data_IF_156001266278
#
_entry.id   IF_156001266278
#
_cell.length_a   1.000
_cell.length_b   1.000
_cell.length_c   1.000
_cell.angle_alpha   90.00
_cell.angle_beta   90.00
_cell.angle_gamma   90.00
#
_symmetry.space_group_name_H-M   'P 1'
#
loop_
_entity.id
_entity.type
_entity.pdbx_description
1 polymer ?
#
# COMPACT_ATOMS: atom_id res chain seq x y z
N UNK A 1 35.59 -23.59 6.63
CA UNK A 1 34.89 -23.15 7.50
C UNK A 1 33.99 -23.57 7.31
N UNK A 2 33.33 -24.70 8.21
CA UNK A 2 32.08 -25.88 7.40
C UNK A 2 30.86 -24.97 7.24
N UNK A 3 29.97 -25.48 6.04
CA UNK A 3 28.57 -25.03 5.57
C UNK A 3 27.61 -25.10 6.64
N UNK A 4 27.93 -25.76 8.06
CA UNK A 4 27.04 -26.11 8.85
C UNK A 4 27.12 -24.48 10.03
N UNK A 5 28.52 -24.39 10.16
CA UNK A 5 28.39 -23.05 11.11
C UNK A 5 28.27 -21.94 10.04
N UNK A 6 28.82 -21.78 8.94
CA UNK A 6 28.37 -20.42 8.30
C UNK A 6 26.78 -20.83 8.75
N UNK A 7 25.84 -21.53 8.08
CA UNK A 7 24.48 -21.43 7.83
C UNK A 7 24.02 -21.06 9.29
N UNK A 8 24.18 -21.81 10.54
CA UNK A 8 24.03 -21.44 11.93
C UNK A 8 23.92 -20.19 12.46
N UNK A 9 25.21 -19.53 11.51
CA UNK A 9 26.03 -17.84 12.35
C UNK A 9 25.23 -17.09 11.42
N UNK A 10 24.58 -16.96 10.34
CA UNK A 10 23.24 -16.59 9.29
C UNK A 10 21.63 -16.35 9.97
N UNK A 11 21.95 -17.78 10.06
CA UNK A 11 20.06 -17.81 11.16
C UNK A 11 20.12 -17.44 12.42
N UNK A 12 21.41 -17.25 13.54
CA UNK A 12 21.38 -16.77 14.26
C UNK A 12 21.15 -14.70 14.41
N UNK A 13 22.26 -14.11 13.62
CA UNK A 13 22.02 -13.31 13.12
C UNK A 13 20.79 -12.54 12.57
N UNK A 14 20.31 -13.23 11.82
CA UNK A 14 18.87 -12.90 11.40
C UNK A 14 17.95 -12.70 12.51
N UNK A 15 18.28 -14.14 13.48
CA UNK A 15 17.14 -14.16 14.37
C UNK A 15 16.88 -12.86 15.85
N UNK A 16 18.52 -12.51 15.81
CA UNK A 16 18.56 -11.12 16.80
C UNK A 16 18.14 -10.30 16.51
N UNK A 17 18.44 -10.37 14.70
CA UNK A 17 17.60 -8.38 13.99
C UNK A 17 16.47 -8.61 13.80
N UNK A 18 15.65 -9.72 14.23
CA UNK A 18 14.23 -9.99 14.05
C UNK A 18 13.54 -9.57 15.43
N UNK A 19 14.13 -10.34 16.04
CA UNK A 19 13.57 -10.27 17.85
C UNK A 19 13.84 -8.66 18.00
N UNK A 20 14.96 -8.13 17.99
CA UNK A 20 14.74 -6.71 18.21
C UNK A 20 14.34 -5.50 17.33
N UNK A 21 13.63 -6.01 16.67
CA UNK A 21 12.20 -5.36 15.75
C UNK A 21 11.50 -5.12 16.11
N UNK A 22 10.86 -6.18 16.95
CA UNK A 22 9.93 -7.00 17.73
C UNK A 22 10.12 -6.07 18.60
N UNK A 23 10.58 -5.99 19.40
CA UNK A 23 10.81 -5.45 21.00
C UNK A 23 10.97 -3.63 20.85
N UNK A 24 11.39 -3.61 19.36
CA UNK A 24 11.62 -1.94 19.40
C UNK A 24 9.75 -1.37 18.96
N UNK A 25 9.46 -2.26 18.34
CA UNK A 25 7.85 -1.54 18.01
C UNK A 25 6.47 -1.88 18.73
N UNK A 26 7.16 -2.98 19.80
CA UNK A 26 6.44 -3.59 20.82
C UNK A 26 5.19 -4.48 19.92
N UNK A 27 5.08 -6.19 20.90
CA UNK A 27 4.00 -7.06 20.30
C UNK A 27 2.42 -6.61 20.17
N UNK A 28 1.91 -5.97 20.79
CA UNK A 28 1.17 -5.30 20.46
C UNK A 28 0.84 -4.62 18.95
N UNK A 29 1.73 -3.99 18.64
CA UNK A 29 1.71 -3.04 17.56
C UNK A 29 1.31 -3.80 16.45
N UNK A 30 2.38 -5.04 16.71
CA UNK A 30 1.98 -5.79 15.62
C UNK A 30 0.87 -6.65 14.98
N UNK A 31 0.41 -7.09 16.08
CA UNK A 31 -1.31 -7.76 16.46
C UNK A 31 -2.46 -6.75 15.66
N UNK A 32 -2.06 -6.10 16.11
CA UNK A 32 -3.18 -4.43 15.46
C UNK A 32 -2.81 -4.36 14.36
N UNK A 33 -1.67 -4.12 13.80
CA UNK A 33 -1.11 -4.22 12.01
C UNK A 33 -1.55 -5.20 11.40
N UNK A 34 -1.14 -6.52 11.91
CA UNK A 34 -2.19 -7.65 11.58
C UNK A 34 -3.75 -7.71 11.40
N UNK A 35 -4.55 -7.00 12.68
CA UNK A 35 -5.81 -7.13 11.99
C UNK A 35 -6.05 -5.83 11.39
N UNK A 36 -5.32 -4.73 10.91
CA UNK A 36 -5.36 -4.24 10.04
C UNK A 36 -5.44 -4.33 8.56
N UNK A 37 -4.52 -5.10 8.48
CA UNK A 37 -4.01 -5.98 7.62
C UNK A 37 -5.59 -6.86 6.85
N UNK A 38 -5.87 -7.59 7.55
CA UNK A 38 -6.83 -8.85 7.07
C UNK A 38 -8.36 -7.92 6.80
N UNK A 39 -8.63 -6.83 7.84
CA UNK A 39 -9.76 -6.28 7.75
C UNK A 39 -10.40 -5.84 6.23
N UNK A 40 -8.57 -4.65 6.14
CA UNK A 40 -8.64 -3.85 5.07
C UNK A 40 -8.90 -4.51 3.91
N UNK A 41 -7.97 -6.12 3.70
CA UNK A 41 -7.90 -6.46 2.67
C UNK A 41 -9.03 -7.49 2.50
N UNK A 42 -9.79 -7.96 3.58
CA UNK A 42 -10.96 -8.85 3.01
C UNK A 42 -12.35 -7.86 2.38
N UNK A 43 -12.28 -6.28 3.05
CA UNK A 43 -13.17 -5.88 2.83
C UNK A 43 -12.77 -5.16 1.29
N UNK A 44 -11.90 -4.22 1.20
CA UNK A 44 -11.41 -4.31 -0.26
C UNK A 44 -11.18 -5.23 -1.72
N UNK A 45 -11.06 -6.19 -0.98
CA UNK A 45 -11.23 -7.55 -2.04
C UNK A 45 -12.41 -7.58 -2.28
N UNK A 46 -13.57 -7.83 -0.95
CA UNK A 46 -15.51 -7.84 -1.61
C UNK A 46 -15.96 -7.05 -2.26
N UNK A 47 -15.45 -5.31 -2.18
CA UNK A 47 -15.64 -4.44 -2.84
C UNK A 47 -15.31 -4.58 -4.51
N UNK A 48 -14.27 -4.73 -4.72
CA UNK A 48 -13.56 -5.55 -5.96
C UNK A 48 -14.69 -6.80 -6.72
N UNK A 49 -14.50 -7.63 -5.86
CA UNK A 49 -15.57 -8.75 -6.46
C UNK A 49 -16.85 -9.06 -6.68
N UNK A 50 -17.46 -7.74 -5.51
CA UNK A 50 -18.66 -7.74 -6.05
C UNK A 50 -19.20 -6.59 -6.67
N UNK A 51 -18.07 -5.61 -7.12
CA UNK A 51 -18.38 -4.89 -8.01
C UNK A 51 -18.42 -5.44 -9.45
N UNK A 52 -17.43 -6.23 -9.47
CA UNK A 52 -17.33 -7.07 -11.11
C UNK A 52 -18.26 -8.03 -11.52
N UNK A 53 -19.06 -8.95 -10.09
CA UNK A 53 -20.09 -9.75 -10.29
C UNK A 53 -21.25 -9.22 -9.89
N UNK A 54 -22.07 -8.23 -9.90
CA UNK A 54 -23.20 -7.81 -9.02
C UNK A 54 -24.14 -7.07 -10.38
N UNK A 55 -22.67 -6.11 -10.87
CA UNK A 55 -23.42 -4.78 -11.75
C UNK A 55 -23.44 -5.49 -13.46
N UNK A 56 -22.95 -6.58 -13.41
CA UNK A 56 -22.76 -7.22 -14.95
C UNK A 56 -22.34 -8.44 -14.83
N UNK A 57 -22.86 -9.47 -15.73
CA UNK A 57 -22.85 -11.04 -15.27
C UNK A 57 -21.46 -11.48 -16.82
N UNK A 58 -20.74 -13.06 -16.14
CA UNK A 58 -19.58 -13.38 -16.97
C UNK A 58 -19.95 -13.30 -18.12
N UNK A 59 -21.07 -13.72 -18.73
CA UNK A 59 -21.78 -13.60 -19.65
C UNK A 59 -21.21 -12.32 -20.76
N UNK A 60 -21.38 -11.25 -20.04
CA UNK A 60 -21.42 -9.58 -20.24
C UNK A 60 -19.68 -9.21 -20.39
N UNK A 61 -19.25 -9.76 -19.96
CA UNK A 61 -18.12 -9.85 -20.10
C UNK A 61 -17.44 -10.17 -21.36
N UNK A 62 -17.76 -11.46 -21.54
CA UNK A 62 -17.15 -12.50 -22.84
C UNK A 62 -18.15 -11.93 -23.82
N UNK A 63 -18.89 -11.18 -23.83
CA UNK A 63 -19.28 -10.96 -25.32
C UNK A 63 -19.34 -9.52 -25.79
N UNK A 64 -18.81 -9.52 -26.71
CA UNK A 64 -18.01 -8.10 -27.88
C UNK A 64 -18.97 -6.89 -28.16
N UNK A 65 -20.66 -7.94 -27.85
CA UNK A 65 -21.69 -7.06 -28.08
C UNK A 65 -22.37 -5.80 -27.10
N UNK A 66 -22.03 -6.85 -25.86
CA UNK A 66 -22.13 -6.22 -24.44
C UNK A 66 -21.58 -5.05 -24.15
N UNK A 67 -20.44 -4.80 -24.43
CA UNK A 67 -19.41 -3.59 -24.35
C UNK A 67 -20.22 -2.13 -25.04
N UNK A 68 -21.67 -2.71 -26.22
CA UNK A 68 -22.08 -1.48 -26.64
C UNK A 68 -23.53 -1.51 -26.34
N UNK A 69 -24.06 -2.40 -26.00
CA UNK A 69 -25.32 -2.53 -25.72
C UNK A 69 -25.74 -2.46 -24.44
N UNK A 70 -24.73 -2.37 -22.92
CA UNK A 70 -24.84 -2.40 -21.83
C UNK A 70 -24.01 -1.54 -21.15
N UNK A 71 -24.39 -0.23 -21.85
CA UNK A 71 -23.37 1.14 -20.93
C UNK A 71 -24.54 2.24 -20.38
N UNK A 72 -23.99 2.23 -19.19
CA UNK A 72 -24.69 3.14 -18.61
C UNK A 72 -23.94 4.25 -18.09
N UNK A 73 -24.34 5.63 -18.29
CA UNK A 73 -23.76 6.73 -18.31
C UNK A 73 -24.36 7.78 -16.98
N UNK A 74 -24.12 7.80 -16.16
CA UNK A 74 -24.27 9.01 -15.59
C UNK A 74 -23.97 10.37 -15.43
N UNK A 75 -22.81 10.66 -16.79
CA UNK A 75 -22.40 11.84 -16.44
C UNK A 75 -21.26 12.13 -16.33
N UNK A 76 -20.61 11.75 -14.62
CA UNK A 76 -19.60 11.73 -14.46
C UNK A 76 -18.99 10.51 -14.13
N UNK A 77 -19.60 9.08 -14.44
CA UNK A 77 -19.24 8.43 -14.25
C UNK A 77 -20.26 7.11 -15.13
N UNK A 78 -19.36 6.50 -15.57
CA UNK A 78 -20.11 5.52 -16.20
C UNK A 78 -19.60 3.71 -16.10
N UNK A 79 -20.73 2.87 -16.44
CA UNK A 79 -20.48 1.51 -16.54
C UNK A 79 -20.59 0.92 -17.50
N UNK A 80 -19.52 0.02 -18.33
CA UNK A 80 -19.75 -0.81 -19.00
C UNK A 80 -18.41 -2.00 -18.81
N UNK A 81 -19.57 -3.56 -19.29
CA UNK A 81 -18.10 -5.03 -18.99
C UNK A 81 -16.69 -4.48 -19.98
N UNK A 82 -16.12 -4.57 -19.98
CA UNK A 82 -15.04 -5.20 -20.40
C UNK A 82 -13.75 -5.85 -20.04
N UNK A 83 -13.91 -6.84 -20.54
CA UNK A 83 -12.73 -8.09 -20.30
C UNK A 83 -11.20 -7.49 -21.22
N UNK A 84 -10.61 -7.49 -19.88
CA UNK A 84 -9.23 -6.65 -20.44
C UNK A 84 -8.06 -7.84 -20.34
N UNK A 85 -7.57 -8.29 -21.62
CA UNK A 85 -6.56 -9.14 -21.87
C UNK A 85 -5.37 -8.18 -21.59
N UNK A 86 -4.63 -8.18 -20.35
CA UNK A 86 -3.37 -7.80 -20.27
C UNK A 86 -3.31 -6.49 -18.83
N UNK A 87 -1.97 -5.83 -19.16
CA UNK A 87 -2.30 -4.66 -17.74
C UNK A 87 -2.90 -3.35 -19.16
N UNK A 88 -3.50 -2.55 -18.13
CA UNK A 88 -3.76 -1.36 -18.76
C UNK A 88 -2.68 -0.05 -19.78
N UNK A 89 -1.25 -0.41 -19.55
CA UNK A 89 -0.13 0.07 -19.73
C UNK A 89 0.43 -1.10 -20.94
N UNK A 90 0.02 -1.94 -21.52
CA UNK A 90 0.57 -2.97 -22.50
C UNK A 90 1.98 -3.11 -21.92
N UNK A 91 2.41 -3.59 -21.04
CA UNK A 91 3.64 -3.79 -20.62
C UNK A 91 3.43 -5.49 -20.40
N UNK A 92 2.24 -6.00 -20.52
CA UNK A 92 2.16 -7.29 -21.21
C UNK A 92 3.28 -7.81 -22.34
N UNK A 93 2.74 -6.72 -23.01
CA UNK A 93 4.06 -7.52 -24.79
C UNK A 93 5.09 -7.87 -24.37
N UNK A 94 5.88 -6.59 -23.04
CA UNK A 94 7.28 -6.83 -22.69
C UNK A 94 7.73 -8.26 -21.89
N UNK A 95 6.68 -7.62 -20.94
CA UNK A 95 7.28 -8.81 -19.94
C UNK A 95 6.45 -10.17 -19.82
N UNK A 96 5.40 -10.50 -20.56
CA UNK A 96 4.32 -11.88 -20.78
C UNK A 96 3.57 -11.63 -19.23
N UNK A 97 2.38 -12.65 -19.30
CA UNK A 97 1.83 -12.87 -18.39
C UNK A 97 2.31 -13.32 -17.07
N UNK A 98 3.59 -14.01 -17.38
CA UNK A 98 4.36 -14.95 -16.54
C UNK A 98 5.04 -14.27 -15.58
N UNK A 99 5.67 -13.20 -16.34
CA UNK A 99 6.35 -12.23 -15.43
C UNK A 99 5.25 -11.00 -14.47
N UNK A 100 3.95 -10.69 -15.25
CA UNK A 100 2.86 -10.07 -14.10
C UNK A 100 2.93 -10.60 -13.39
N UNK A 101 2.42 -11.94 -12.97
CA UNK A 101 2.16 -12.89 -12.07
C UNK A 101 3.58 -13.05 -11.34
N UNK A 102 4.82 -13.01 -11.38
CA UNK A 102 5.82 -13.14 -10.73
C UNK A 102 5.95 -11.80 -9.73
N UNK A 103 5.67 -10.57 -10.58
CA UNK A 103 5.36 -9.06 -9.65
C UNK A 103 4.38 -9.24 -8.95
N UNK A 104 3.41 -9.42 -9.39
CA UNK A 104 2.30 -9.90 -7.93
C UNK A 104 2.67 -10.48 -6.83
N UNK A 105 2.94 -12.12 -7.15
CA UNK A 105 3.61 -12.89 -6.47
C UNK A 105 4.82 -12.55 -5.39
N UNK A 106 5.76 -11.54 -5.86
CA UNK A 106 6.69 -10.54 -5.42
C UNK A 106 6.52 -9.63 -3.94
N UNK A 107 5.47 -8.66 -4.92
CA UNK A 107 4.88 -7.64 -4.22
C UNK A 107 3.69 -8.30 -3.26
N UNK A 108 3.27 -9.16 -3.54
CA UNK A 108 2.22 -9.79 -2.14
C UNK A 108 3.29 -10.12 -1.02
N UNK A 109 4.19 -11.40 -1.33
CA UNK A 109 5.23 -11.84 0.01
C UNK A 109 5.93 -10.36 0.56
N UNK A 110 6.20 -9.34 -0.41
CA UNK A 110 7.17 -8.13 0.11
C UNK A 110 6.36 -7.39 1.15
N UNK A 111 5.20 -7.10 1.06
CA UNK A 111 3.37 -6.26 1.19
C UNK A 111 3.02 -7.33 2.71
N UNK A 112 2.94 -8.51 2.60
CA UNK A 112 2.86 -9.86 4.12
C UNK A 112 4.01 -9.26 4.87
N UNK A 113 5.10 -9.36 4.40
CA UNK A 113 6.40 -9.12 5.75
C UNK A 113 6.25 -7.73 6.26
N UNK A 114 5.96 -6.72 5.54
CA UNK A 114 6.24 -5.33 5.98
C UNK A 114 5.33 -5.15 6.82
N UNK A 115 4.11 -5.16 6.31
CA UNK A 115 3.05 -4.62 6.87
C UNK A 115 2.75 -4.85 8.43
N UNK A 116 3.09 -5.57 8.56
CA UNK A 116 3.40 -6.21 10.14
C UNK A 116 4.20 -4.95 11.27
N UNK A 117 5.31 -5.21 10.76
CA UNK A 117 6.23 -4.42 10.79
C UNK A 117 6.47 -2.91 10.76
N UNK A 118 5.07 -2.39 10.27
CA UNK A 118 4.91 -0.76 10.06
C UNK A 118 4.92 0.22 11.41
N UNK A 119 5.78 1.24 11.27
CA UNK A 119 5.97 2.23 12.76
C UNK A 119 4.41 2.78 12.60
N UNK A 120 3.60 2.94 11.53
CA UNK A 120 2.45 3.88 11.56
C UNK A 120 1.30 2.69 11.25
N UNK A 121 -0.19 2.86 12.01
CA UNK A 121 -1.15 2.09 11.60
C UNK A 121 -1.38 2.94 9.95
N UNK A 122 -1.20 3.55 9.60
CA UNK A 122 -1.53 4.36 8.64
C UNK A 122 -0.57 4.14 7.48
N UNK A 123 0.53 4.10 7.55
CA UNK A 123 1.27 2.56 6.46
C UNK A 123 0.60 1.62 6.52
N UNK A 124 0.31 0.78 7.41
CA UNK A 124 0.12 -0.63 7.49
C UNK A 124 -1.68 -0.48 6.93
N UNK A 125 -2.58 0.45 6.53
CA UNK A 125 -3.59 0.47 6.24
C UNK A 125 -3.88 0.78 4.74
N UNK A 126 -2.50 1.98 4.11
CA UNK A 126 -2.64 2.18 2.90
C UNK A 126 -1.74 1.11 2.19
N UNK A 127 -0.92 0.15 2.53
CA UNK A 127 -0.35 -0.71 2.35
C UNK A 127 -0.96 -2.19 2.00
N UNK A 128 -1.76 -1.83 2.76
CA UNK A 128 -3.01 -3.14 2.98
C UNK A 128 -3.48 -3.24 1.38
N UNK A 129 -4.69 -1.55 1.37
CA UNK A 129 -5.28 -1.37 0.44
C UNK A 129 -4.53 -2.03 -1.00
N UNK A 130 -3.08 -1.49 -0.88
CA UNK A 130 -2.11 -1.94 -2.20
C UNK A 130 -2.05 -3.13 -2.71
N UNK A 131 -2.17 -3.85 -1.40
CA UNK A 131 -2.15 -5.41 -1.35
C UNK A 131 -3.55 -5.79 -1.92
N UNK A 132 -4.54 -5.62 -1.69
CA UNK A 132 -6.08 -6.04 -1.91
C UNK A 132 -5.81 -5.77 -3.30
N UNK A 133 -5.41 -4.46 -3.51
CA UNK A 133 -5.60 -3.96 -5.18
C UNK A 133 -5.18 -5.25 -6.17
N UNK A 134 -3.25 -5.34 -5.91
CA UNK A 134 -3.03 -6.39 -6.38
C UNK A 134 -3.59 -8.18 -6.34
N UNK A 135 -4.59 -8.53 -5.14
CA UNK A 135 -4.95 -9.69 -4.92
C UNK A 135 -6.08 -9.29 -6.22
N UNK A 136 -6.88 -8.70 -5.72
CA UNK A 136 -8.26 -8.05 -6.67
C UNK A 136 -8.03 -8.68 -8.01
N UNK A 137 -7.18 -7.64 -8.68
CA UNK A 137 -6.82 -7.97 -10.14
C UNK A 137 -6.16 -9.82 -10.18
N UNK A 138 -5.28 -10.09 -9.84
CA UNK A 138 -4.71 -11.64 -9.71
C UNK A 138 -5.55 -12.79 -9.90
N UNK A 139 -6.59 -12.48 -8.77
CA UNK A 139 -7.74 -13.51 -8.81
C UNK A 139 -8.56 -13.60 -10.34
N UNK A 140 -8.85 -12.23 -10.55
CA UNK A 140 -9.54 -12.63 -11.81
C UNK A 140 -8.78 -13.01 -12.91
N UNK A 141 -7.17 -12.65 -12.75
CA UNK A 141 -6.64 -13.61 -13.94
C UNK A 141 -6.48 -14.86 -13.36
N UNK A 142 -6.18 -15.64 -12.44
CA UNK A 142 -6.44 -16.88 -11.94
C UNK A 142 -7.31 -17.49 -12.35
N UNK A 143 -8.46 -16.62 -12.82
CA UNK A 143 -10.25 -17.06 -12.85
C UNK A 143 -10.58 -16.83 -14.67
N UNK A 144 -10.26 -16.12 -14.70
CA UNK A 144 -10.37 -15.38 -16.49
C UNK A 144 -9.19 -15.82 -17.11
N UNK A 145 -8.13 -16.86 -17.76
CA UNK A 145 -7.50 -17.08 -18.33
C UNK A 145 -6.76 -15.79 -19.29
N UNK A 146 -5.77 -15.32 -17.38
CA UNK A 146 -5.29 -13.93 -17.69
C UNK A 146 -5.75 -12.61 -17.85
N UNK A 147 -7.17 -12.57 -18.18
CA UNK A 147 -7.92 -11.38 -18.17
C UNK A 147 -8.15 -10.68 -16.71
N UNK A 148 -8.86 -9.61 -16.86
CA UNK A 148 -9.54 -8.61 -15.74
C UNK A 148 -10.43 -8.06 -15.97
N UNK A 149 -11.79 -8.13 -15.24
CA UNK A 149 -13.23 -7.54 -15.70
C UNK A 149 -12.71 -6.15 -15.25
N UNK A 150 -12.86 -4.72 -15.79
CA UNK A 150 -12.80 -3.57 -15.99
C UNK A 150 -14.26 -3.57 -16.21
N UNK A 151 -14.94 -2.41 -15.31
CA UNK A 151 -16.10 -2.04 -15.28
C UNK A 151 -16.80 -0.15 -15.39
N UNK A 152 -15.97 0.16 -14.62
CA UNK A 152 -15.96 1.86 -14.00
C UNK A 152 -15.27 2.36 -15.66
N UNK A 153 -15.94 3.81 -16.13
CA UNK A 153 -15.24 4.54 -17.41
C UNK A 153 -15.72 6.26 -16.83
N UNK A 154 -14.92 6.88 -17.13
CA UNK A 154 -15.15 8.23 -17.27
C UNK A 154 -15.34 9.19 -18.13
N UNK A 155 -17.08 9.55 -18.63
CA UNK A 155 -17.83 9.67 -19.71
C UNK A 155 -17.23 10.69 -20.39
N UNK A 156 -16.63 11.38 -19.79
CA UNK A 156 -16.37 13.09 -19.97
C UNK A 156 -14.61 13.25 -20.85
N UNK A 157 -14.01 11.89 -20.18
CA UNK A 157 -12.41 11.59 -20.41
C UNK A 157 -12.27 9.81 -20.54
N UNK A 158 -12.86 9.82 -21.67
CA UNK A 158 -12.83 7.86 -22.04
C UNK A 158 -11.69 7.51 -22.60
N UNK A 159 -10.50 7.67 -21.35
CA UNK A 159 -9.08 7.03 -21.66
C UNK A 159 -8.97 5.58 -21.47
N UNK A 160 -10.23 4.66 -20.64
CA UNK A 160 -10.10 3.32 -20.57
C UNK A 160 -11.23 3.22 -19.05
N UNK A 161 -10.92 1.79 -19.55
CA UNK A 161 -12.23 0.97 -18.14
C UNK A 161 -11.09 0.76 -17.17
N UNK A 162 -11.63 1.01 -15.98
CA UNK A 162 -10.70 0.21 -14.95
C UNK A 162 -11.52 -0.27 -13.90
N UNK A 163 -11.23 -0.64 -12.74
CA UNK A 163 -12.16 -1.50 -11.41
C UNK A 163 -11.71 -1.13 -10.57
N UNK A 164 -11.84 -1.19 -9.16
CA UNK A 164 -12.14 -0.95 -7.59
C UNK A 164 -10.50 -1.52 -7.42
N UNK A 165 -9.89 -2.62 -8.19
CA UNK A 165 -8.71 -3.13 -7.93
C UNK A 165 -7.34 -2.11 -8.50
N UNK A 166 -7.77 -1.27 -9.59
CA UNK A 166 -6.87 -0.83 -10.20
C UNK A 166 -6.88 1.14 -9.42
N UNK A 167 -8.01 0.93 -8.69
CA UNK A 167 -8.40 2.28 -7.57
C UNK A 167 -7.32 1.85 -6.64
N UNK A 168 -7.69 0.81 -5.79
CA UNK A 168 -6.60 0.50 -4.77
C UNK A 168 -5.23 0.41 -5.27
N UNK A 169 -4.77 -0.04 -6.29
CA UNK A 169 -3.48 0.05 -6.79
C UNK A 169 -2.76 1.71 -6.62
N UNK A 170 -3.69 2.39 -7.45
CA UNK A 170 -3.00 3.72 -7.05
C UNK A 170 -3.11 4.12 -5.90
N UNK A 171 -4.37 4.10 -4.99
CA UNK A 171 -4.48 5.07 -3.46
C UNK A 171 -3.76 4.56 -2.84
N UNK A 172 -3.42 2.50 -2.57
CA UNK A 172 -2.05 2.64 -1.71
C UNK A 172 -0.74 2.95 -1.74
N UNK A 173 0.01 3.41 -2.62
CA UNK A 173 1.20 3.91 -3.01
C UNK A 173 0.83 5.41 -2.96
N UNK A 174 0.23 6.14 -3.32
CA UNK A 174 -0.04 7.35 -3.18
C UNK A 174 -0.76 7.99 -1.72
N UNK A 175 -1.37 7.17 -1.19
CA UNK A 175 -1.58 7.40 0.12
C UNK A 175 -0.36 7.45 1.19
N UNK A 176 0.06 6.41 0.90
CA UNK A 176 1.94 6.31 2.05
C UNK A 176 2.68 6.90 1.34
N UNK A 177 2.68 7.64 0.33
CA UNK A 177 3.49 8.46 -0.15
C UNK A 177 2.88 9.96 0.72
N UNK A 178 1.75 10.16 0.68
CA UNK A 178 1.62 11.16 1.23
C UNK A 178 1.99 11.24 2.96
N UNK A 179 1.73 9.94 3.64
CA UNK A 179 1.30 9.92 5.30
C UNK A 179 3.27 10.08 5.55
N UNK A 180 3.85 9.39 4.56
CA UNK A 180 5.48 9.71 5.09
C UNK A 180 6.07 11.08 5.06
N UNK A 181 5.35 11.85 3.56
CA UNK A 181 5.69 13.34 4.00
C UNK A 181 5.39 14.16 4.91
N UNK A 182 4.02 13.70 5.01
CA UNK A 182 3.52 14.46 6.21
C UNK A 182 4.25 14.00 7.57
N UNK A 183 4.84 12.76 7.68
CA UNK A 183 5.92 12.38 8.99
C UNK A 183 7.17 13.60 8.95
N UNK A 184 7.55 13.14 7.68
CA UNK A 184 8.90 14.09 7.51
C UNK A 184 9.02 15.35 7.82
N UNK A 185 7.82 15.91 7.39
CA UNK A 185 7.40 17.75 7.86
C UNK A 185 7.48 18.19 9.24
N UNK A 186 6.51 16.94 10.03
CA UNK A 186 6.42 17.01 11.15
C UNK A 186 7.56 17.00 12.34
N UNK A 187 7.88 15.79 11.43
CA UNK A 187 9.34 15.26 12.49
C UNK A 187 10.25 16.52 12.63
N UNK A 188 10.66 17.20 11.01
CA UNK A 188 11.59 17.97 11.04
C UNK A 188 10.84 19.66 11.94
N UNK A 189 9.85 19.95 12.10
CA UNK A 189 9.18 21.17 12.66
C UNK A 189 9.87 20.88 14.42
N UNK A 190 9.64 19.51 14.55
CA UNK A 190 9.56 19.11 16.14
C UNK A 190 10.91 19.17 16.68
N UNK A 191 12.28 18.59 15.41
CA UNK A 191 13.43 19.02 15.56
C UNK A 191 13.84 20.76 15.66
N UNK A 192 13.02 21.22 15.09
CA UNK A 192 13.19 22.99 14.95
C UNK A 192 13.17 23.66 16.08
N UNK A 193 12.28 23.08 16.84
CA UNK A 193 11.46 23.72 17.95
C UNK A 193 12.39 23.32 19.30
N UNK A 194 12.86 22.15 19.57
CA UNK A 194 13.61 21.67 20.57
C UNK A 194 14.73 21.97 20.13
N UNK A 195 15.82 22.65 19.31
CA UNK A 195 16.66 23.36 19.14
C UNK A 195 16.78 24.68 19.65
N UNK A 196 15.06 25.27 19.35
CA UNK A 196 15.22 26.74 20.10
C UNK A 196 14.89 26.95 21.85
N UNK A 197 14.36 25.81 21.90
CA UNK A 197 14.16 25.67 23.53
C UNK A 197 15.21 25.49 24.62
N UNK A 198 16.42 24.17 23.59
CA UNK A 198 17.55 24.46 24.34
C UNK A 198 18.39 25.81 24.51
N UNK A 199 18.06 26.51 23.34
CA UNK A 199 19.26 27.66 23.38
C UNK A 199 18.15 28.91 24.30
N UNK A 200 16.94 29.01 24.57
CA UNK A 200 16.83 30.06 25.05
C UNK A 200 17.15 29.49 26.72
N UNK A 201 17.20 28.00 27.05
CA UNK A 201 17.18 27.97 28.47
C UNK A 201 18.86 28.28 28.54
N UNK A 202 19.46 28.10 27.78
CA UNK A 202 21.03 28.37 28.04
C UNK A 202 21.49 29.61 28.62
N UNK A 203 20.64 30.50 27.10
CA UNK A 203 20.74 32.20 27.78
C UNK A 203 20.23 32.77 29.11
N UNK A 204 19.11 32.04 29.66
CA UNK A 204 18.47 32.34 30.41
C UNK A 204 19.32 32.06 31.82
N UNK A 205 19.96 30.74 31.83
CA UNK A 205 21.15 30.32 32.97
C UNK A 205 22.33 31.36 33.16
N UNK A 206 22.95 31.81 31.72
CA UNK A 206 24.16 32.61 32.19
C UNK A 206 23.56 34.25 32.63
N UNK A 207 22.27 34.81 32.18
CA UNK A 207 22.30 36.26 32.91
C UNK A 207 21.91 36.25 34.60
N UNK A 208 21.89 34.81 35.16
CA UNK A 208 21.81 34.97 36.72
C UNK A 208 23.05 34.62 36.83
N UNK A 209 23.85 33.67 36.26
CA UNK A 209 25.45 33.14 37.38
C UNK A 209 26.28 34.82 36.80
N UNK A 210 25.97 36.00 36.26
CA UNK A 210 26.72 37.05 36.26
C UNK A 210 25.93 37.73 37.22
N UNK A 211 24.56 37.70 37.63
CA UNK A 211 24.05 38.56 38.64
C UNK A 211 24.72 38.32 39.66
N UNK A 212 25.30 37.31 40.73
CA UNK A 212 26.10 37.15 41.73
C UNK A 212 27.15 37.27 41.98
N UNK A 213 27.92 37.24 40.86
CA UNK A 213 29.52 37.73 40.63
C UNK A 213 29.37 38.89 41.43
N UNK A 214 28.92 40.03 41.07
CA UNK A 214 28.79 41.51 41.11
C UNK A 214 29.05 41.81 42.13
N UNK A 215 28.22 40.69 43.29
CA UNK A 215 27.50 41.57 44.81
C UNK A 215 28.67 40.73 45.67
N UNK A 216 30.18 40.31 45.63
CA UNK A 216 30.96 40.11 46.99
C UNK A 216 32.46 41.27 46.65
#
# INVERSE_FOLDING_TARGET
MNKTNLINEITNKTKVKFQEKITKLGKKRIYINIAILLIVVFVCLLIDQLSKNLVFSDADYNDKFSVINKVYNWGFIGFRPLLHHGVTTKIDNLVGFTGIHIFAFALTIFLLIFIPFSKHYAYAFFLSILLAGNWGNELDRFINDNSVKDLIFIPYRDNGTFNFADVFIFLGPSGFALVYFIDYILEKYKNSNNKKSTNDDQVGGSDLENFESDKK
#
